data_IF_281057036219
#
_entry.id   IF_281057036219
#
_cell.length_a   1.000
_cell.length_b   1.000
_cell.length_c   1.000
_cell.angle_alpha   90.00
_cell.angle_beta   90.00
_cell.angle_gamma   90.00
#
_symmetry.space_group_name_H-M   'P 1'
#
loop_
_entity.id
_entity.type
_entity.pdbx_description
1 polymer ?
#
# COMPACT_ATOMS: atom_id res chain seq x y z
N UNK A 1 1.89 15.03 -19.65
CA UNK A 1 2.08 13.54 -18.80
C UNK A 1 2.01 13.86 -17.61
N UNK A 2 0.95 13.80 -16.47
CA UNK A 2 0.64 14.89 -15.33
C UNK A 2 1.42 14.20 -14.28
N UNK A 3 2.06 14.80 -13.77
CA UNK A 3 2.68 15.09 -12.13
C UNK A 3 1.10 14.27 -11.61
N UNK A 4 1.77 13.21 -10.64
CA UNK A 4 1.00 12.56 -9.54
C UNK A 4 0.89 13.84 -8.37
N UNK A 5 0.48 15.07 -8.47
CA UNK A 5 0.26 15.75 -7.60
C UNK A 5 -0.99 15.17 -6.56
N UNK A 6 -0.57 14.64 -5.04
CA UNK A 6 -1.74 14.84 -4.11
C UNK A 6 -2.07 15.84 -3.77
N UNK A 7 -3.00 16.80 -3.98
CA UNK A 7 -3.37 17.93 -3.48
C UNK A 7 -4.20 17.20 -2.59
N UNK A 8 -4.36 17.17 -1.21
CA UNK A 8 -5.33 17.08 0.24
C UNK A 8 -6.87 16.20 -0.63
N UNK A 9 -6.48 14.89 -0.66
CA UNK A 9 -7.34 14.14 -1.52
C UNK A 9 -8.49 13.84 -0.98
N UNK A 10 -8.93 14.30 0.38
CA UNK A 10 -10.53 14.87 0.92
C UNK A 10 -10.85 16.26 0.19
N UNK A 11 -10.10 16.85 -0.53
CA UNK A 11 -10.78 18.35 -0.53
C UNK A 11 -11.91 17.81 -2.00
N UNK A 12 -11.10 17.57 -2.80
CA UNK A 12 -11.35 16.62 -4.16
C UNK A 12 -12.64 16.16 -4.03
N UNK A 13 -12.18 14.85 -3.34
CA UNK A 13 -13.67 14.63 -3.00
C UNK A 13 -15.25 14.92 -1.96
N UNK A 14 -14.69 15.68 -1.47
CA UNK A 14 -15.51 16.16 -0.79
C UNK A 14 -16.69 17.32 -1.65
N UNK A 15 -15.41 18.23 -2.42
CA UNK A 15 -16.20 18.92 -3.61
C UNK A 15 -16.97 18.11 -4.56
N UNK A 16 -16.17 16.80 -5.35
CA UNK A 16 -17.51 15.48 -5.87
C UNK A 16 -18.67 15.54 -5.45
N UNK A 17 -18.48 15.24 -3.92
CA UNK A 17 -19.64 14.81 -3.56
C UNK A 17 -20.94 15.41 -3.51
N UNK A 18 -20.93 16.99 -3.00
CA UNK A 18 -21.47 17.62 -3.29
C UNK A 18 -22.09 18.40 -4.82
N UNK A 19 -21.84 18.18 -5.38
CA UNK A 19 -21.84 17.78 -7.39
C UNK A 19 -22.53 16.56 -7.48
N UNK A 20 -21.81 15.38 -7.07
CA UNK A 20 -22.97 14.47 -7.12
C UNK A 20 -24.33 14.67 -6.32
N UNK A 21 -24.56 15.08 -5.24
CA UNK A 21 -25.66 15.62 -4.29
C UNK A 21 -26.44 15.88 -5.33
N UNK A 22 -25.65 17.22 -5.82
CA UNK A 22 -26.50 18.40 -6.21
C UNK A 22 -27.36 18.08 -7.75
N UNK A 23 -26.75 16.67 -8.36
CA UNK A 23 -26.96 16.23 -9.62
C UNK A 23 -28.36 15.18 -9.19
N UNK A 24 -27.92 14.33 -8.10
CA UNK A 24 -29.42 13.86 -7.61
C UNK A 24 -30.50 14.28 -7.20
N UNK A 25 -30.61 16.08 -6.46
CA UNK A 25 -31.25 16.55 -6.34
C UNK A 25 -31.95 17.00 -7.62
N UNK A 26 -31.91 17.55 -8.67
CA UNK A 26 -31.82 17.96 -9.95
C UNK A 26 -32.25 17.04 -10.31
N UNK A 27 -31.83 15.64 -10.35
CA UNK A 27 -32.92 14.44 -11.12
C UNK A 27 -34.28 14.01 -10.16
N UNK A 28 -33.98 14.28 -8.85
CA UNK A 28 -35.34 14.05 -8.24
C UNK A 28 -36.34 15.28 -8.56
N UNK A 29 -36.22 16.13 -8.36
CA UNK A 29 -37.00 17.44 -8.89
C UNK A 29 -37.77 17.47 -10.59
N UNK A 30 -36.46 16.93 -11.16
CA UNK A 30 -36.61 16.89 -12.49
C UNK A 30 -38.20 15.62 -12.49
N UNK A 31 -38.41 14.75 -11.72
CA UNK A 31 -39.25 13.95 -11.91
C UNK A 31 -40.14 14.08 -11.08
N UNK A 32 -40.64 15.42 -10.37
CA UNK A 32 -41.62 16.10 -9.39
C UNK A 32 -41.45 15.22 -8.27
N UNK A 33 -40.43 15.12 -7.94
CA UNK A 33 -39.94 14.70 -6.57
C UNK A 33 -39.87 15.61 -5.48
N UNK A 34 -39.71 15.52 -4.31
CA UNK A 34 -39.29 16.01 -2.96
C UNK A 34 -37.94 15.90 -2.77
N UNK A 35 -37.47 16.98 -2.77
CA UNK A 35 -36.08 17.01 -2.46
C UNK A 35 -35.52 16.88 -1.18
N UNK A 36 -36.86 17.47 -0.31
CA UNK A 36 -36.41 16.80 1.14
C UNK A 36 -36.69 15.41 1.47
N UNK A 37 -37.12 14.61 0.75
CA UNK A 37 -37.18 12.71 0.71
C UNK A 37 -35.56 12.25 0.27
N UNK A 38 -34.86 12.06 1.46
CA UNK A 38 -33.65 11.99 1.12
C UNK A 38 -33.33 10.59 1.03
N UNK A 39 -34.07 9.80 0.76
CA UNK A 39 -34.16 8.29 0.64
C UNK A 39 -34.49 8.00 -1.02
N UNK A 40 -35.55 9.09 -1.87
CA UNK A 40 -35.42 9.03 -2.67
C UNK A 40 -34.60 10.16 -3.78
N UNK A 41 -33.93 11.18 -3.29
CA UNK A 41 -32.42 11.28 -3.29
C UNK A 41 -31.84 10.32 -2.89
N UNK A 42 -30.90 9.67 -2.03
CA UNK A 42 -29.86 9.13 -2.56
C UNK A 42 -29.90 7.78 -2.78
N UNK A 43 -31.50 7.03 -3.50
CA UNK A 43 -31.09 6.20 -4.56
C UNK A 43 -31.33 6.57 -5.66
N UNK A 44 -31.42 7.85 -5.85
CA UNK A 44 -30.34 7.76 -7.59
C UNK A 44 -28.86 8.13 -7.45
N UNK A 45 -28.23 8.26 -6.47
CA UNK A 45 -26.61 8.23 -6.31
C UNK A 45 -26.36 6.54 -6.64
N UNK A 46 -26.87 5.50 -6.08
CA UNK A 46 -26.71 4.41 -5.87
C UNK A 46 -26.53 3.69 -7.37
N UNK A 47 -25.82 2.90 -7.42
CA UNK A 47 -25.59 1.88 -8.69
C UNK A 47 -25.26 2.80 -10.21
N UNK A 48 -24.59 4.04 -9.74
CA UNK A 48 -24.37 5.50 -10.82
C UNK A 48 -22.66 5.42 -11.11
N UNK A 49 -22.22 5.51 -12.29
CA UNK A 49 -21.53 6.27 -12.69
C UNK A 49 -21.16 7.84 -12.39
N UNK A 50 -20.53 8.63 -12.09
CA UNK A 50 -20.34 10.09 -11.92
C UNK A 50 -19.19 10.62 -12.60
N UNK A 51 -18.58 11.54 -13.06
CA UNK A 51 -17.61 12.15 -13.98
C UNK A 51 -17.33 13.40 -12.77
N UNK A 52 -16.83 13.27 -11.69
CA UNK A 52 -16.69 14.39 -10.58
C UNK A 52 -15.27 15.57 -11.24
N UNK A 53 -14.86 16.38 -10.97
CA UNK A 53 -14.72 17.56 -11.46
C UNK A 53 -13.22 17.11 -11.58
N UNK A 54 -12.90 17.33 -10.13
CA UNK A 54 -11.43 16.92 -9.77
C UNK A 54 -10.76 15.38 -9.54
N UNK A 55 -11.78 14.10 -9.35
CA UNK A 55 -11.69 13.07 -9.23
C UNK A 55 -11.58 12.09 -10.46
N UNK A 56 -11.96 12.44 -11.59
CA UNK A 56 -12.51 11.70 -12.82
C UNK A 56 -13.57 10.68 -12.48
N UNK A 57 -13.93 9.68 -12.93
CA UNK A 57 -14.36 8.39 -12.90
C UNK A 57 -14.84 8.29 -11.62
N UNK A 58 -16.15 7.92 -10.77
CA UNK A 58 -16.58 8.11 -9.70
C UNK A 58 -17.78 7.11 -9.67
N UNK A 59 -17.70 5.41 -9.25
CA UNK A 59 -19.16 4.87 -9.51
C UNK A 59 -19.30 3.82 -8.19
N UNK A 60 -20.49 4.37 -7.67
CA UNK A 60 -20.97 4.22 -6.85
C UNK A 60 -21.87 2.94 -6.83
N UNK A 61 -21.49 1.75 -6.26
CA UNK A 61 -22.42 0.59 -5.73
C UNK A 61 -23.89 0.57 -5.38
N UNK A 62 -24.40 -0.83 -5.36
CA UNK A 62 -26.25 -0.77 -5.16
C UNK A 62 -26.22 -0.65 -4.16
N UNK A 63 -24.88 -0.71 -2.89
CA UNK A 63 -25.47 -0.13 -1.73
C UNK A 63 -24.96 0.80 -0.86
N UNK A 64 -24.38 1.80 -2.00
CA UNK A 64 -23.85 3.29 -1.45
C UNK A 64 -22.58 3.36 -1.41
N UNK A 65 -21.79 2.61 -1.42
CA UNK A 65 -20.25 2.77 -1.13
C UNK A 65 -19.31 2.87 -2.90
N UNK A 66 -18.49 3.44 -2.81
CA UNK A 66 -17.67 4.33 -3.97
C UNK A 66 -16.76 2.87 -3.89
N UNK A 67 -16.63 2.82 -4.87
CA UNK A 67 -15.73 1.50 -5.31
C UNK A 67 -14.25 2.75 -5.58
N UNK A 68 -13.20 2.08 -4.94
CA UNK A 68 -11.83 2.81 -4.78
C UNK A 68 -11.03 2.35 -5.15
N UNK A 69 -10.57 3.36 -6.06
CA UNK A 69 -9.13 2.55 -6.83
C UNK A 69 -7.77 2.83 -6.04
N UNK A 70 -7.36 2.21 -6.57
CA UNK A 70 -5.75 1.89 -5.29
C UNK A 70 -4.30 2.05 -6.15
N UNK A 71 -3.58 3.27 -5.70
CA UNK A 71 -2.27 3.77 -6.62
C UNK A 71 -1.36 3.27 -5.76
N UNK A 72 -0.52 1.87 -6.16
CA UNK A 72 0.75 1.83 -5.83
C UNK A 72 1.72 2.43 -6.59
N UNK A 73 2.43 3.33 -5.18
CA UNK A 73 3.57 3.92 -5.47
C UNK A 73 4.49 2.99 -4.95
N UNK A 74 5.76 3.31 -5.90
CA UNK A 74 7.22 3.25 -5.73
C UNK A 74 7.84 4.23 -5.63
N UNK A 75 8.90 4.26 -4.02
CA UNK A 75 9.81 5.53 -3.78
C UNK A 75 11.15 5.15 -4.39
N UNK A 76 11.51 5.94 -5.35
CA UNK A 76 13.06 6.23 -6.16
C UNK A 76 14.08 7.47 -5.51
N UNK A 77 15.27 7.43 -5.25
CA UNK A 77 16.01 7.51 -4.91
C UNK A 77 16.53 8.37 -6.45
N UNK A 78 16.21 9.54 -6.92
CA UNK A 78 17.30 10.11 -7.62
C UNK A 78 18.63 11.05 -7.58
N UNK A 79 19.58 9.81 -7.83
CA UNK A 79 21.18 10.73 -7.57
C UNK A 79 21.04 11.45 -8.94
N UNK A 80 20.54 12.69 -8.60
CA UNK A 80 21.21 13.87 -9.78
C UNK A 80 22.91 13.97 -9.77
N UNK A 81 23.47 13.80 -10.65
CA UNK A 81 24.94 14.34 -10.70
C UNK A 81 25.00 15.69 -10.94
N UNK A 82 25.05 16.39 -9.94
CA UNK A 82 25.08 17.37 -10.33
C UNK A 82 25.92 18.35 -11.39
N UNK A 83 25.98 18.86 -12.15
CA UNK A 83 26.88 18.99 -13.07
C UNK A 83 28.20 19.52 -12.79
N UNK A 84 29.42 19.51 -12.62
CA UNK A 84 30.42 20.08 -12.04
C UNK A 84 30.82 21.23 -12.83
N UNK A 85 29.99 22.06 -12.95
CA UNK A 85 30.89 23.50 -13.68
C UNK A 85 32.34 23.54 -12.94
N UNK A 86 33.32 23.24 -13.95
CA UNK A 86 34.53 23.50 -13.40
C UNK A 86 34.71 24.91 -13.17
N UNK A 87 34.69 25.28 -11.76
CA UNK A 87 35.42 26.18 -11.31
C UNK A 87 35.20 26.47 -9.79
N UNK A 88 35.94 25.42 -8.57
CA UNK A 88 35.70 26.53 -7.62
C UNK A 88 35.09 25.67 -6.46
N UNK A 89 35.27 25.36 -5.35
CA UNK A 89 34.21 25.00 -4.03
C UNK A 89 33.68 23.67 -4.21
N UNK A 90 34.47 22.48 -3.44
CA UNK A 90 34.14 21.36 -2.63
C UNK A 90 32.50 21.60 -1.64
N UNK A 91 31.89 21.04 -2.61
CA UNK A 91 30.25 20.82 -1.20
C UNK A 91 29.76 19.67 -2.00
N UNK A 92 30.27 18.42 -1.10
CA UNK A 92 29.82 17.32 -1.94
C UNK A 92 28.28 17.27 -1.22
N UNK A 93 27.29 17.93 -1.86
CA UNK A 93 25.93 17.88 -1.18
C UNK A 93 25.38 16.74 -2.33
N UNK A 94 24.85 15.63 -2.40
CA UNK A 94 24.54 14.61 -3.01
C UNK A 94 23.21 14.91 -2.19
N UNK A 95 21.83 15.64 -3.04
CA UNK A 95 20.93 15.86 -2.25
C UNK A 95 19.95 14.73 -2.65
N UNK A 96 20.06 13.55 -1.97
CA UNK A 96 18.77 12.03 -2.60
C UNK A 96 17.62 12.46 -2.36
N UNK A 97 16.76 13.22 -2.99
CA UNK A 97 16.04 13.10 -3.36
C UNK A 97 14.51 12.14 -3.58
N UNK A 98 13.68 11.61 -2.68
CA UNK A 98 12.60 10.38 -2.74
C UNK A 98 11.74 10.98 -3.53
N UNK A 99 11.23 10.73 -4.95
CA UNK A 99 10.27 10.78 -5.46
C UNK A 99 9.35 9.80 -5.20
N UNK A 100 8.38 10.10 -5.31
CA UNK A 100 7.15 8.63 -5.51
C UNK A 100 6.75 9.10 -7.02
N UNK A 101 6.40 7.86 -7.30
CA UNK A 101 5.96 7.31 -8.82
C UNK A 101 5.36 6.25 -8.69
N UNK A 102 4.12 6.50 -9.46
CA UNK A 102 3.30 5.61 -9.89
C UNK A 102 3.79 4.48 -10.79
N UNK A 103 3.36 3.13 -10.02
CA UNK A 103 3.82 1.49 -10.32
C UNK A 103 3.05 0.94 -10.62
N UNK A 104 1.97 1.24 -10.04
CA UNK A 104 0.74 0.29 -10.42
C UNK A 104 -0.56 0.84 -9.94
N UNK A 105 -1.83 0.94 -11.11
CA UNK A 105 -3.24 1.39 -10.82
C UNK A 105 -4.54 0.05 -10.39
N UNK A 106 -4.73 0.02 -9.42
CA UNK A 106 -5.79 -1.27 -9.16
C UNK A 106 -7.35 -0.37 -9.59
N UNK A 107 -8.17 -0.95 -10.57
CA UNK A 107 -9.16 -0.28 -10.92
C UNK A 107 -10.15 -1.53 -9.83
N UNK A 108 -11.12 -0.66 -9.33
CA UNK A 108 -11.86 -1.63 -8.54
C UNK A 108 -13.17 -2.17 -8.93
N UNK A 109 -13.75 -1.60 -9.71
CA UNK A 109 -15.05 -1.71 -10.50
C UNK A 109 -14.70 -2.90 -11.61
N UNK A 110 -13.48 -2.70 -12.34
CA UNK A 110 -13.21 -4.08 -13.19
C UNK A 110 -11.96 -5.09 -12.31
N UNK A 111 -11.57 -5.00 -11.01
CA UNK A 111 -10.52 -5.56 -10.14
C UNK A 111 -9.80 -5.89 -10.78
N UNK A 112 -8.90 -4.99 -12.20
CA UNK A 112 -7.59 -4.63 -12.60
C UNK A 112 -7.08 -3.76 -12.17
N UNK A 113 -5.51 -4.90 -11.66
CA UNK A 113 -4.18 -4.31 -11.88
C UNK A 113 -3.25 -3.81 -12.68
N UNK A 114 -2.52 -2.71 -12.90
CA UNK A 114 -2.33 -2.39 -14.52
C UNK A 114 -1.12 -1.89 -13.81
N UNK A 115 0.24 -2.12 -14.18
CA UNK A 115 1.28 -1.75 -14.19
C UNK A 115 1.70 -0.68 -14.67
N UNK A 116 2.29 0.44 -14.69
CA UNK A 116 2.50 1.75 -15.46
C UNK A 116 4.08 1.87 -15.57
N UNK A 117 4.82 1.30 -15.21
CA UNK A 117 6.51 1.14 -15.75
C UNK A 117 6.61 -0.17 -16.09
N UNK A 118 7.32 -0.23 -16.90
CA UNK A 118 7.82 -1.44 -17.28
C UNK A 118 9.65 -1.77 -16.30
N UNK A 119 9.88 -1.30 -15.46
CA UNK A 119 11.25 -1.47 -14.91
C UNK A 119 10.35 -2.18 -13.53
N UNK A 120 11.43 -3.56 -12.81
CA UNK A 120 11.13 -3.61 -11.66
C UNK A 120 10.92 -3.07 -10.70
N UNK A 121 9.76 -3.33 -9.51
CA UNK A 121 10.00 -2.48 -7.86
C UNK A 121 11.37 -2.66 -7.49
N UNK A 122 11.57 -1.42 -6.93
CA UNK A 122 12.76 -1.32 -6.45
C UNK A 122 13.33 -1.91 -5.38
N UNK A 123 12.94 -2.49 -5.17
CA UNK A 123 13.48 -3.73 -3.76
C UNK A 123 14.66 -3.35 -3.32
N UNK A 124 14.82 -2.69 -2.05
CA UNK A 124 16.26 -2.58 -1.53
C UNK A 124 17.61 -3.30 -1.20
N UNK A 125 16.97 -4.68 -1.06
CA UNK A 125 17.62 -6.00 -0.52
C UNK A 125 17.25 -7.01 -1.38
N UNK A 126 18.21 -8.22 -1.54
CA UNK A 126 18.53 -9.40 -2.49
C UNK A 126 18.37 -9.06 -3.51
N UNK A 127 19.06 -7.99 -4.27
CA UNK A 127 19.48 -7.96 -5.84
C UNK A 127 18.17 -7.53 -6.53
N UNK A 128 17.42 -6.65 -5.58
CA UNK A 128 16.19 -6.16 -5.83
C UNK A 128 14.67 -7.37 -5.95
N UNK A 129 15.01 -8.44 -5.81
CA UNK A 129 13.88 -8.95 -5.84
C UNK A 129 13.23 -9.35 -4.10
N UNK A 130 11.79 -9.20 -4.70
CA UNK A 130 11.07 -9.24 -3.45
C UNK A 130 11.37 -10.16 -2.22
N UNK A 131 10.72 -9.58 -0.74
CA UNK A 131 11.10 -10.24 0.85
C UNK A 131 10.32 -11.62 0.23
N UNK A 132 10.68 -12.55 0.86
CA UNK A 132 9.56 -13.61 1.21
C UNK A 132 8.50 -13.64 2.10
N UNK A 133 7.38 -13.83 2.10
CA UNK A 133 5.87 -13.54 2.64
C UNK A 133 6.07 -13.97 3.82
N UNK A 134 7.16 -14.74 4.15
CA UNK A 134 7.33 -15.43 5.59
C UNK A 134 9.09 -15.72 5.97
N UNK A 135 9.73 -15.46 7.01
CA UNK A 135 10.73 -15.39 7.69
C UNK A 135 11.14 -16.94 7.19
N UNK A 136 12.74 -17.39 6.85
CA UNK A 136 12.80 -18.61 6.64
C UNK A 136 12.78 -19.28 7.57
N UNK A 137 12.72 -19.25 9.01
CA UNK A 137 12.42 -19.98 10.38
C UNK A 137 11.08 -20.02 10.53
N UNK A 138 10.16 -19.09 9.66
CA UNK A 138 8.60 -18.80 10.41
C UNK A 138 8.70 -17.81 11.24
N UNK A 139 7.24 -17.25 11.48
CA UNK A 139 7.43 -16.39 12.53
C UNK A 139 7.12 -16.96 13.82
N UNK A 140 7.16 -18.21 14.35
CA UNK A 140 7.42 -18.78 15.37
C UNK A 140 8.77 -19.35 15.68
N UNK A 141 9.54 -18.78 14.67
CA UNK A 141 10.99 -19.45 14.79
C UNK A 141 11.27 -21.63 14.90
N UNK A 142 10.18 -22.10 14.42
CA UNK A 142 9.81 -23.85 14.15
C UNK A 142 9.93 -24.10 12.73
N UNK A 143 9.98 -23.29 11.85
CA UNK A 143 10.80 -24.25 10.53
C UNK A 143 12.56 -23.95 10.85
N UNK A 144 12.94 -23.98 11.60
CA UNK A 144 14.52 -24.03 11.75
C UNK A 144 14.47 -24.99 13.28
N UNK A 145 14.86 -26.03 12.85
CA UNK A 145 15.13 -26.95 13.94
C UNK A 145 16.67 -26.32 14.52
N UNK A 146 16.36 -25.95 15.71
CA UNK A 146 17.74 -25.74 16.75
C UNK A 146 18.42 -26.77 16.57
N UNK A 147 19.43 -27.06 16.21
CA UNK A 147 20.25 -28.14 16.39
C UNK A 147 20.28 -28.30 18.06
N UNK A 148 19.59 -29.53 18.61
CA UNK A 148 19.65 -29.60 19.72
C UNK A 148 21.60 -30.51 19.97
N UNK A 149 22.24 -29.89 19.40
CA UNK A 149 23.74 -30.41 19.67
C UNK A 149 25.00 -29.97 20.87
N UNK A 150 23.84 -29.22 22.26
CA UNK A 150 24.26 -28.54 23.21
C UNK A 150 23.74 -29.56 24.85
N UNK A 151 22.50 -30.16 23.91
CA UNK A 151 21.75 -30.55 25.48
C UNK A 151 22.40 -32.47 25.25
N UNK A 152 23.11 -32.98 24.22
CA UNK A 152 23.32 -34.01 25.02
C UNK A 152 24.91 -34.39 25.82
N UNK A 153 25.47 -33.21 26.04
CA UNK A 153 26.12 -33.44 27.18
C UNK A 153 25.85 -33.18 28.88
N UNK A 154 24.95 -32.55 28.61
CA UNK A 154 24.40 -32.08 29.75
C UNK A 154 23.63 -32.92 30.87
N UNK A 155 22.84 -34.36 29.71
CA UNK A 155 21.89 -35.37 30.14
C UNK A 155 23.09 -36.37 30.54
N UNK A 156 24.14 -36.37 29.75
CA UNK A 156 25.27 -37.69 30.43
C UNK A 156 25.78 -37.08 31.46
N UNK A 157 26.11 -35.84 31.71
CA UNK A 157 26.70 -35.43 33.26
C UNK A 157 25.89 -35.71 34.40
N UNK A 158 24.82 -35.31 34.76
CA UNK A 158 24.12 -35.85 35.42
C UNK A 158 23.36 -37.64 35.25
N UNK A 159 23.75 -38.20 34.33
CA UNK A 159 23.42 -39.21 34.25
C UNK A 159 25.25 -40.04 35.45
N UNK A 160 25.64 -39.72 34.78
CA UNK A 160 27.58 -39.63 35.14
C UNK A 160 27.44 -40.04 36.63
N UNK A 161 27.06 -38.97 37.27
CA UNK A 161 27.02 -38.08 38.70
C UNK A 161 26.28 -39.02 39.37
N UNK A 162 24.70 -39.47 39.23
CA UNK A 162 23.93 -40.25 40.30
C UNK A 162 24.76 -41.80 39.99
N UNK A 163 25.13 -42.43 38.58
CA UNK A 163 25.63 -43.47 38.75
C UNK A 163 26.81 -43.87 39.85
N UNK A 164 27.53 -42.47 39.78
CA UNK A 164 28.75 -42.53 40.74
C UNK A 164 28.33 -42.86 42.07
N UNK A 165 27.29 -41.93 42.72
CA UNK A 165 26.47 -41.89 44.14
C UNK A 165 26.06 -43.01 44.63
N UNK A 166 25.64 -43.60 44.03
CA UNK A 166 24.82 -45.19 44.06
C UNK A 166 25.54 -46.08 44.15
N UNK A 167 26.85 -45.84 43.87
CA UNK A 167 28.05 -47.42 43.58
C UNK A 167 29.35 -47.08 45.08
N UNK A 168 28.94 -45.35 45.41
CA UNK A 168 30.03 -45.65 46.58
C UNK A 168 29.01 -45.33 48.09
N UNK A 169 28.04 -45.06 47.88
CA UNK A 169 26.60 -45.50 49.38
C UNK A 169 26.05 -46.49 49.64
#
# INVERSE_FOLDING_TARGET
>A
MTEAILPSSSLSRYYDAVCMYATAVNDTLAEGGNPYDGLAVISKIWNRTFYGMLSGKITINSVGDRFSDVIVLRFWTHREKLFRTKKNKSVNQSSTEISPQTYAVYESVSSTLTFKVATKFPWPYNKGEPPPDQPLCGFAKKKCSLSDSDDSNVVAGVSGFFGVVVMIG
#
